data_IF_238459316119
#
_entry.id   IF_238459316119
#
_cell.length_a   1.000
_cell.length_b   1.000
_cell.length_c   1.000
_cell.angle_alpha   90.00
_cell.angle_beta   90.00
_cell.angle_gamma   90.00
#
_symmetry.space_group_name_H-M   'P 1'
#
loop_
_entity.id
_entity.type
_entity.pdbx_description
1 polymer ?
#
# COMPACT_ATOMS: atom_id res chain seq x y z
N UNK A 1 2.17 0.88 -24.00
CA UNK A 1 1.63 -0.22 -23.09
C UNK A 1 1.67 0.85 -21.67
N UNK A 2 0.64 0.66 -20.65
CA UNK A 2 0.67 1.33 -19.60
C UNK A 2 1.11 0.75 -18.49
N UNK A 3 1.28 1.38 -17.51
CA UNK A 3 1.84 0.96 -16.03
C UNK A 3 0.81 1.39 -14.90
N UNK A 4 0.11 1.40 -13.99
CA UNK A 4 -0.45 1.14 -13.31
C UNK A 4 0.05 1.04 -11.44
N UNK A 5 -0.02 2.38 -10.79
CA UNK A 5 -0.16 1.88 -9.43
C UNK A 5 -1.28 2.52 -8.51
N UNK A 6 -1.50 1.68 -7.94
CA UNK A 6 -2.80 1.61 -7.23
C UNK A 6 -2.91 1.53 -5.80
N UNK A 7 -3.09 2.78 -4.68
CA UNK A 7 -3.06 3.25 -3.21
C UNK A 7 -3.86 3.00 -2.53
N UNK A 8 -3.98 1.89 -1.88
CA UNK A 8 -5.33 1.55 -0.94
C UNK A 8 -4.68 2.43 0.42
N UNK A 9 -4.91 3.77 0.38
CA UNK A 9 -4.84 4.52 0.98
C UNK A 9 -4.99 4.22 2.92
N UNK A 10 -6.60 4.01 2.78
CA UNK A 10 -7.09 3.10 4.01
C UNK A 10 -6.48 1.68 4.72
N UNK A 11 -6.58 0.89 3.60
CA UNK A 11 -5.51 -0.58 4.00
C UNK A 11 -3.85 0.06 4.95
N UNK A 12 -3.20 0.87 3.95
CA UNK A 12 -1.86 1.08 4.24
C UNK A 12 -1.75 2.21 5.91
N UNK A 13 -2.78 3.27 5.81
CA UNK A 13 -2.82 3.39 7.26
C UNK A 13 -2.96 2.89 7.95
N UNK A 14 -4.05 2.06 8.17
CA UNK A 14 -4.55 0.50 9.13
C UNK A 14 -3.53 -0.23 9.51
N UNK A 15 -2.55 -0.95 8.28
CA UNK A 15 -1.63 -2.09 8.74
C UNK A 15 -0.86 -1.10 9.37
N UNK A 16 -0.23 -0.04 8.56
CA UNK A 16 1.02 0.93 9.77
C UNK A 16 0.69 1.19 10.98
N UNK A 17 -0.71 1.56 11.17
CA UNK A 17 -0.92 1.46 12.31
C UNK A 17 -1.07 -0.03 13.81
N UNK A 18 -1.53 -0.63 12.65
CA UNK A 18 -1.44 -1.84 13.63
C UNK A 18 0.29 -2.39 13.93
N UNK A 19 0.80 -1.96 13.14
CA UNK A 19 2.47 -2.07 13.06
C UNK A 19 3.35 -1.47 13.98
N UNK A 20 2.48 -0.50 14.44
CA UNK A 20 3.54 0.46 15.35
C UNK A 20 2.48 0.82 16.76
N UNK A 21 1.52 -0.15 16.64
CA UNK A 21 0.71 0.21 17.92
C UNK A 21 0.16 1.63 17.90
N UNK A 22 -0.43 2.25 16.79
CA UNK A 22 -1.08 3.57 17.62
C UNK A 22 -1.16 4.25 16.27
N UNK A 23 -1.05 5.90 16.24
CA UNK A 23 -1.56 6.48 15.07
C UNK A 23 -0.63 6.90 14.90
N UNK A 24 0.49 6.32 12.88
CA UNK A 24 1.47 6.83 12.82
C UNK A 24 1.59 8.40 12.33
N UNK A 25 3.20 8.89 12.52
CA UNK A 25 3.07 10.20 12.61
C UNK A 25 3.60 10.66 11.23
N UNK A 26 3.84 11.62 10.47
CA UNK A 26 4.24 11.96 9.11
C UNK A 26 5.87 11.16 8.66
N UNK A 27 6.47 11.18 9.73
CA UNK A 27 8.09 10.59 9.48
C UNK A 27 7.61 9.23 9.29
N UNK A 28 7.06 8.68 10.05
CA UNK A 28 6.29 7.20 9.77
C UNK A 28 5.23 6.61 8.79
N UNK A 29 4.97 7.82 8.28
CA UNK A 29 4.27 7.03 7.12
C UNK A 29 4.97 7.02 5.15
N UNK A 30 4.71 6.76 4.88
CA UNK A 30 5.26 6.27 3.23
C UNK A 30 5.47 7.17 2.40
N UNK A 31 6.45 8.18 2.08
CA UNK A 31 6.48 9.15 1.21
C UNK A 31 6.39 9.01 0.15
N UNK A 32 5.09 9.45 -0.64
CA UNK A 32 4.20 9.07 -1.61
C UNK A 32 5.22 9.69 -2.97
N UNK A 33 6.02 11.14 -2.62
CA UNK A 33 6.97 11.39 -3.50
C UNK A 33 7.92 10.78 -4.00
N UNK A 34 8.69 9.55 -2.92
CA UNK A 34 9.49 8.91 -3.03
C UNK A 34 9.21 7.32 -3.87
N UNK A 35 8.01 7.09 -3.73
CA UNK A 35 7.19 6.15 -4.04
C UNK A 35 6.87 6.15 -6.08
N UNK A 36 6.39 7.43 -5.99
CA UNK A 36 5.76 8.02 -7.33
C UNK A 36 7.34 7.81 -8.34
N UNK A 37 9.02 8.58 -8.20
CA UNK A 37 9.94 8.49 -8.44
C UNK A 37 10.16 6.37 -8.39
N UNK A 38 10.53 5.90 -7.76
CA UNK A 38 10.53 4.78 -7.91
C UNK A 38 9.33 3.80 -8.78
N UNK A 39 8.33 4.74 -8.84
CA UNK A 39 7.71 3.69 -9.83
C UNK A 39 8.19 4.39 -11.30
N UNK A 40 7.86 5.38 -11.26
CA UNK A 40 8.76 5.83 -12.37
C UNK A 40 9.38 5.23 -13.10
N UNK A 41 10.68 5.30 -12.30
CA UNK A 41 11.89 4.63 -12.07
C UNK A 41 12.00 3.19 -13.10
N UNK A 42 11.38 2.24 -12.29
CA UNK A 42 11.03 1.14 -13.21
C UNK A 42 10.35 0.80 -14.88
N UNK A 43 9.69 1.57 -15.56
CA UNK A 43 9.48 1.77 -16.21
C UNK A 43 10.51 2.29 -17.72
N UNK A 44 10.28 1.91 -18.98
CA UNK A 44 10.84 2.39 -20.25
C UNK A 44 10.10 4.34 -20.50
N UNK A 45 10.88 4.96 -21.42
CA UNK A 45 9.90 6.25 -21.85
C UNK A 45 9.24 5.67 -22.85
N UNK A 46 9.00 4.61 -23.05
CA UNK A 46 8.06 4.53 -24.18
C UNK A 46 6.32 4.19 -23.58
N UNK A 47 6.20 3.85 -22.23
CA UNK A 47 5.47 3.55 -21.44
C UNK A 47 4.97 4.47 -21.07
N UNK A 48 2.95 4.94 -20.88
CA UNK A 48 2.63 5.97 -19.99
C UNK A 48 2.57 4.77 -18.51
N UNK A 49 2.64 5.72 -17.42
CA UNK A 49 2.25 5.68 -16.47
C UNK A 49 0.82 6.50 -15.38
N UNK A 50 0.41 5.37 -14.86
CA UNK A 50 -1.01 6.60 -14.22
C UNK A 50 -0.59 5.66 -12.65
N UNK A 51 -0.27 6.78 -11.84
CA UNK A 51 -0.26 6.70 -10.21
C UNK A 51 -1.82 7.22 -9.86
N UNK A 52 -2.48 6.56 -8.56
CA UNK A 52 -3.70 6.63 -7.93
C UNK A 52 -3.96 6.26 -6.78
N UNK A 53 -4.27 7.15 -6.18
CA UNK A 53 -4.18 7.35 -4.14
C UNK A 53 -6.09 7.04 -4.51
N UNK A 54 -6.46 6.39 -3.65
CA UNK A 54 -7.67 5.68 -3.29
C UNK A 54 -8.01 6.17 -1.62
N UNK A 55 -9.13 6.85 -1.12
CA UNK A 55 -9.09 7.32 -0.49
C UNK A 55 -10.10 7.68 0.59
N UNK A 56 -10.97 6.75 1.44
CA UNK A 56 -11.73 7.51 2.61
C UNK A 56 -11.52 8.69 3.11
N UNK A 57 -12.61 9.75 3.28
CA UNK A 57 -12.94 10.85 3.90
C UNK A 57 -13.86 11.13 4.78
N UNK A 58 -13.27 11.09 6.23
CA UNK A 58 -14.16 11.61 7.07
C UNK A 58 -14.81 12.82 7.04
N UNK A 59 -16.03 13.05 7.50
CA UNK A 59 -16.55 14.56 7.83
C UNK A 59 -15.73 15.79 7.78
N UNK A 60 -15.70 15.10 9.05
CA UNK A 60 -14.53 15.84 10.33
C UNK A 60 -13.18 16.15 9.56
N UNK A 61 -12.24 15.54 8.71
CA UNK A 61 -11.22 15.68 7.99
C UNK A 61 -11.20 16.28 7.23
N UNK A 62 -12.27 16.63 6.00
CA UNK A 62 -12.89 16.85 4.83
C UNK A 62 -11.38 18.06 4.53
N UNK A 63 -11.95 19.39 5.06
CA UNK A 63 -10.99 20.55 5.02
C UNK A 63 -9.42 20.38 5.27
N UNK A 64 -9.22 19.64 6.16
CA UNK A 64 -7.83 19.19 6.35
C UNK A 64 -6.63 18.05 5.60
N UNK A 65 -7.78 17.26 4.71
CA UNK A 65 -7.43 16.46 3.81
C UNK A 65 -7.46 17.16 2.26
N UNK A 66 -8.17 18.99 2.10
CA UNK A 66 -7.87 19.51 0.51
C UNK A 66 -5.98 19.80 0.87
N UNK A 67 -5.65 20.40 1.49
CA UNK A 67 -3.90 20.60 0.91
C UNK A 67 -3.08 19.56 0.42
N UNK A 68 -3.97 18.15 1.62
CA UNK A 68 -2.57 16.68 1.05
C UNK A 68 -3.17 16.23 -0.36
N UNK A 69 -4.45 16.36 -0.46
CA UNK A 69 -5.12 16.13 -2.04
C UNK A 69 -4.65 16.71 -3.23
N UNK A 70 -4.48 18.18 -3.05
CA UNK A 70 -3.54 19.27 -3.98
C UNK A 70 -2.34 18.91 -4.05
N UNK A 71 -1.68 18.71 -3.23
CA UNK A 71 -0.12 18.20 -3.30
C UNK A 71 -0.30 16.87 -4.16
N UNK A 72 -0.75 15.72 -3.60
CA UNK A 72 -0.92 14.45 -4.43
C UNK A 72 -0.84 14.90 -6.01
N UNK A 73 -2.19 15.42 -6.15
CA UNK A 73 -2.24 15.68 -8.24
C UNK A 73 -1.06 16.81 -8.45
N UNK A 74 -0.35 17.76 -7.68
CA UNK A 74 0.99 18.42 -8.52
C UNK A 74 2.05 17.29 -8.62
N UNK A 75 2.41 16.73 -7.16
CA UNK A 75 3.10 14.95 -7.51
C UNK A 75 2.85 14.57 -8.97
N UNK A 76 1.81 14.25 -9.35
CA UNK A 76 1.30 13.76 -10.28
C UNK A 76 0.14 12.50 -10.36
N UNK A 77 -0.17 12.20 -8.88
CA UNK A 77 -0.92 10.98 -8.93
C UNK A 77 -2.45 11.56 -9.53
N UNK A 78 -3.15 10.51 -9.69
CA UNK A 78 -4.46 10.81 -9.30
C UNK A 78 -5.56 10.48 -8.05
N UNK A 79 -6.75 11.53 -7.60
CA UNK A 79 -6.76 11.20 -6.57
C UNK A 79 -8.54 10.41 -6.38
N UNK A 80 -8.84 9.90 -6.39
CA UNK A 80 -9.89 8.99 -5.75
C UNK A 80 -10.34 9.34 -4.61
N UNK A 81 -11.50 10.22 -4.10
CA UNK A 81 -11.79 10.60 -2.80
C UNK A 81 -12.80 10.02 -2.54
N UNK A 82 -13.65 9.68 -1.74
CA UNK A 82 -14.79 9.35 -1.11
C UNK A 82 -15.48 9.22 -0.05
N UNK A 83 -16.61 10.07 0.43
CA UNK A 83 -16.83 10.24 2.00
C UNK A 83 -17.44 8.76 2.48
N UNK A 84 -16.00 8.53 4.07
CA UNK A 84 -16.58 8.19 4.76
C UNK A 84 -17.77 7.19 5.32
N UNK A 85 -18.71 6.45 4.72
CA UNK A 85 -19.80 6.23 5.00
C UNK A 85 -19.80 4.53 5.06
N UNK A 86 -20.84 4.47 6.61
CA UNK A 86 -20.82 2.80 6.85
C UNK A 86 -19.53 1.70 6.77
N UNK A 87 -19.97 1.22 5.82
CA UNK A 87 -18.89 0.08 5.15
C UNK A 87 -18.35 0.25 4.15
N UNK A 88 -17.73 2.05 3.96
CA UNK A 88 -17.26 2.52 2.82
C UNK A 88 -16.12 1.45 1.76
N UNK A 89 -16.40 0.61 0.95
CA UNK A 89 -15.43 -0.01 0.32
C UNK A 89 -14.98 0.47 -0.88
N UNK A 90 -13.10 0.63 -0.19
CA UNK A 90 -12.53 1.35 -1.41
C UNK A 90 -12.55 0.05 -2.52
N UNK A 91 -12.61 -1.36 -2.44
CA UNK A 91 -11.89 -2.16 -2.82
C UNK A 91 -12.47 -2.39 -4.29
N UNK A 92 -13.96 -2.47 -4.56
CA UNK A 92 -14.71 -1.78 -5.72
C UNK A 92 -14.10 -0.84 -6.27
N UNK A 93 -14.04 0.52 -6.17
CA UNK A 93 -13.17 1.51 -6.73
C UNK A 93 -11.85 1.28 -7.17
N UNK A 94 -11.09 1.06 -6.29
CA UNK A 94 -9.51 -0.02 -6.68
C UNK A 94 -9.76 -0.99 -8.21
N UNK A 95 -10.84 -1.81 -7.42
CA UNK A 95 -11.24 -2.69 -9.16
C UNK A 95 -11.90 -1.87 -10.31
N UNK A 96 -12.56 -1.11 -10.43
CA UNK A 96 -13.32 -0.22 -11.07
C UNK A 96 -12.05 0.46 -12.15
N UNK A 97 -10.85 0.54 -11.61
CA UNK A 97 -9.68 1.23 -12.01
C UNK A 97 -9.09 0.45 -12.82
N UNK A 98 -8.70 -0.76 -12.07
CA UNK A 98 -7.73 -1.89 -12.10
C UNK A 98 -8.18 -2.56 -13.33
N UNK A 99 -9.89 -2.56 -13.66
CA UNK A 99 -10.63 -3.17 -14.97
C UNK A 99 -10.91 -2.17 -15.87
N UNK A 100 -10.38 -0.84 -15.76
CA UNK A 100 -10.91 -0.27 -16.96
C UNK A 100 -9.66 -0.02 -17.88
N UNK A 101 -9.06 -0.50 -18.05
CA UNK A 101 -7.42 -0.59 -19.17
C UNK A 101 -7.45 -2.27 -19.58
N UNK A 102 -7.89 -2.92 -20.68
CA UNK A 102 -7.91 -4.06 -21.10
C UNK A 102 -6.14 -4.60 -21.10
N UNK A 103 -5.95 -5.67 -20.59
CA UNK A 103 -5.07 -6.36 -20.04
C UNK A 103 -3.77 -6.24 -21.04
N UNK A 104 -4.20 -6.47 -22.24
CA UNK A 104 -3.32 -6.38 -23.65
C UNK A 104 -2.49 -4.98 -23.59
N UNK A 105 -3.31 -4.00 -22.65
CA UNK A 105 -2.78 -2.52 -23.22
C UNK A 105 -1.70 -2.52 -21.66
N UNK A 106 -1.75 -3.70 -20.75
CA UNK A 106 -0.97 -3.10 -19.65
C UNK A 106 -0.28 -3.96 -19.67
N UNK A 107 0.77 -3.42 -19.37
CA UNK A 107 2.52 -3.67 -18.83
C UNK A 107 2.82 -4.10 -17.23
N UNK A 108 2.23 -2.96 -16.53
CA UNK A 108 2.63 -3.90 -15.01
C UNK A 108 1.14 -3.40 -14.49
N UNK A 109 0.95 -3.87 -13.38
CA UNK A 109 0.02 -3.49 -12.46
C UNK A 109 0.60 -3.05 -11.07
N UNK A 110 0.93 -2.41 -10.26
CA UNK A 110 1.11 -1.99 -8.58
C UNK A 110 0.73 -1.72 -7.98
N UNK A 111 0.24 -2.52 -7.09
CA UNK A 111 -1.28 -2.74 -5.65
C UNK A 111 -0.20 -2.51 -4.46
N UNK A 112 -0.69 -1.46 -4.25
CA UNK A 112 -0.40 -1.18 -2.45
C UNK A 112 -1.41 -1.48 -1.86
N UNK A 113 -1.51 -2.69 -1.11
CA UNK A 113 -2.40 -3.60 -0.34
C UNK A 113 -1.96 -4.54 0.04
N UNK A 114 -2.48 -4.51 1.66
CA UNK A 114 -2.43 -6.31 2.22
C UNK A 114 -3.78 -7.30 1.85
N UNK A 115 -4.55 -6.68 1.71
CA UNK A 115 -6.20 -7.83 1.68
C UNK A 115 -5.88 -8.28 0.71
N UNK A 116 -5.00 -9.45 0.89
CA UNK A 116 -5.20 -10.96 -0.88
C UNK A 116 -6.29 -11.37 -0.02
N UNK A 117 -7.57 -11.46 -0.15
CA UNK A 117 -8.69 -11.67 0.14
C UNK A 117 -9.43 -10.67 -1.15
N UNK A 118 -9.62 -9.45 -1.15
CA UNK A 118 -9.64 -8.80 -1.85
C UNK A 118 -9.53 -8.73 -3.36
N UNK A 119 -7.57 -8.71 -3.25
CA UNK A 119 -7.12 -8.52 -4.93
C UNK A 119 -6.38 -9.34 -5.36
N UNK A 120 -6.12 -10.78 -4.55
CA UNK A 120 -5.24 -11.68 -5.04
C UNK A 120 -5.52 -12.69 -6.32
N UNK A 121 -6.91 -13.04 -6.24
CA UNK A 121 -7.73 -13.70 -7.26
C UNK A 121 -7.67 -12.43 -8.78
N UNK A 122 -7.93 -11.37 -8.66
CA UNK A 122 -7.63 -10.31 -9.55
C UNK A 122 -5.86 -10.08 -10.29
N UNK A 123 -4.79 -9.83 -9.28
CA UNK A 123 -3.50 -10.12 -9.49
C UNK A 123 -3.34 -11.66 -10.29
N UNK A 124 -3.92 -12.35 -10.30
CA UNK A 124 -3.49 -13.74 -10.73
C UNK A 124 -4.37 -13.83 -12.12
N UNK A 125 -5.59 -13.44 -11.90
CA UNK A 125 -5.95 -13.37 -13.52
C UNK A 125 -4.88 -12.28 -14.19
N UNK A 126 -4.44 -11.25 -13.85
CA UNK A 126 -3.90 -10.32 -14.77
C UNK A 126 -2.14 -11.13 -15.15
N UNK A 127 -1.74 -12.13 -14.05
CA UNK A 127 -0.25 -12.69 -14.28
C UNK A 127 -0.58 -13.75 -15.08
N UNK A 128 -2.10 -14.09 -15.30
CA UNK A 128 -2.63 -15.32 -16.03
C UNK A 128 -2.65 -14.63 -17.53
N UNK A 129 -2.93 -13.10 -17.79
CA UNK A 129 -3.27 -12.83 -19.14
C UNK A 129 -1.73 -12.17 -19.56
N UNK A 130 -0.58 -12.16 -18.65
CA UNK A 130 1.08 -11.90 -19.42
C UNK A 130 1.52 -10.48 -18.54
N UNK A 131 0.46 -10.17 -18.08
CA UNK A 131 0.45 -8.72 -17.15
C UNK A 131 1.48 -8.70 -15.54
N UNK A 132 2.39 -8.05 -16.00
CA UNK A 132 3.35 -7.82 -14.42
C UNK A 132 2.58 -7.35 -13.42
N UNK A 133 2.06 -8.17 -12.45
CA UNK A 133 1.82 -7.83 -10.98
C UNK A 133 2.61 -7.49 -9.98
N UNK A 134 2.75 -6.43 -9.76
CA UNK A 134 3.54 -6.32 -8.33
C UNK A 134 2.66 -5.62 -7.18
N UNK A 135 2.78 -6.26 -5.62
CA UNK A 135 2.06 -6.38 -4.92
C UNK A 135 3.02 -5.23 -3.93
N UNK A 136 2.78 -4.37 -2.93
CA UNK A 136 3.51 -3.47 -2.14
C UNK A 136 2.55 -3.50 -0.74
N UNK A 137 3.12 -4.17 0.57
CA UNK A 137 3.25 -3.92 2.27
C UNK A 137 4.13 -4.42 2.96
N UNK A 138 4.38 -4.72 4.18
CA UNK A 138 4.67 -5.21 5.06
C UNK A 138 4.14 -6.78 4.93
N UNK A 139 5.77 -7.70 4.70
CA UNK A 139 5.39 -8.75 4.46
C UNK A 139 4.68 -9.78 5.64
N UNK A 140 5.16 -9.60 6.57
CA UNK A 140 4.42 -10.06 8.07
C UNK A 140 2.84 -10.01 7.97
N UNK A 141 2.60 -8.85 7.34
CA UNK A 141 0.82 -7.95 7.18
C UNK A 141 0.28 -9.16 6.03
N UNK A 142 1.04 -9.42 4.72
CA UNK A 142 0.57 -10.11 3.55
C UNK A 142 0.75 -11.35 2.81
N UNK A 143 1.02 -12.24 4.12
CA UNK A 143 1.96 -13.64 4.00
C UNK A 143 0.60 -14.50 2.61
N UNK A 144 -0.14 -14.02 2.59
CA UNK A 144 -0.67 -14.66 0.92
C UNK A 144 0.11 -14.26 -0.31
N UNK A 145 -0.52 -13.03 -0.25
CA UNK A 145 0.59 -12.47 -1.38
C UNK A 145 2.19 -12.49 -1.31
N UNK A 146 2.77 -12.61 -0.28
CA UNK A 146 4.31 -12.92 -0.36
C UNK A 146 4.57 -14.09 -0.49
N UNK A 147 3.88 -15.53 -0.36
CA UNK A 147 3.70 -16.93 -0.62
C UNK A 147 3.01 -17.21 -2.15
N UNK A 148 2.60 -16.32 -2.91
CA UNK A 148 2.44 -16.27 -4.08
C UNK A 148 3.37 -16.71 -5.27
N UNK A 149 2.93 -17.44 -6.20
CA UNK A 149 4.27 -17.30 -7.30
C UNK A 149 3.63 -16.53 -8.41
N UNK A 150 2.53 -15.97 -8.50
CA UNK A 150 1.78 -15.23 -9.72
C UNK A 150 2.09 -13.67 -9.39
N UNK A 151 2.27 -13.76 -8.46
CA UNK A 151 2.59 -12.29 -8.23
C UNK A 151 3.75 -11.75 -7.51
N UNK A 152 4.56 -10.93 -7.66
CA UNK A 152 5.21 -9.94 -7.07
C UNK A 152 5.39 -9.40 -5.91
N UNK A 153 5.98 -10.10 -4.89
CA UNK A 153 5.76 -9.18 -3.62
C UNK A 153 7.03 -8.27 -3.36
N UNK A 154 6.64 -6.98 -3.53
CA UNK A 154 8.31 -5.60 -2.73
C UNK A 154 7.14 -5.43 -1.26
N UNK A 155 8.85 -5.90 -0.64
CA UNK A 155 8.37 -4.98 1.25
C UNK A 155 8.51 -3.65 0.51
N UNK A 156 7.72 -2.72 1.24
CA UNK A 156 7.90 -1.46 1.17
C UNK A 156 8.98 -0.47 1.56
N UNK A 157 9.55 -1.42 2.54
CA UNK A 157 11.04 -1.34 3.35
C UNK A 157 12.36 -1.71 2.69
N UNK A 158 11.91 -2.12 1.53
CA UNK A 158 13.21 -2.32 -0.07
C UNK A 158 12.80 -1.43 -0.80
N UNK A 159 11.71 -0.24 -0.61
CA UNK A 159 11.80 0.84 -1.73
C UNK A 159 12.62 2.16 -1.31
N UNK A 160 13.94 2.49 -2.33
CA UNK A 160 14.69 3.62 -1.41
C UNK A 160 14.01 4.71 -1.27
N UNK A 161 14.09 5.50 0.13
CA UNK A 161 13.86 6.49 0.83
C UNK A 161 12.13 6.55 1.07
N UNK A 162 11.76 5.64 1.12
CA UNK A 162 9.74 5.44 1.33
C UNK A 162 9.53 5.92 2.50
N UNK A 163 10.85 5.58 4.19
CA UNK A 163 10.42 5.76 5.04
C UNK A 163 11.38 6.58 5.44
N UNK A 164 11.24 8.28 6.41
CA UNK A 164 12.34 8.91 6.90
C UNK A 164 12.42 7.86 8.40
N UNK A 165 11.53 7.64 8.85
CA UNK A 165 11.66 6.74 10.32
C UNK A 165 10.77 5.37 9.82
N UNK A 166 11.86 4.42 9.70
CA UNK A 166 10.84 2.65 9.16
C UNK A 166 10.10 2.59 10.07
N UNK A 167 8.87 1.78 9.94
CA UNK A 167 8.51 1.55 11.62
C UNK A 167 9.02 0.11 11.96
N UNK A 168 8.70 0.02 13.59
CA UNK A 168 9.71 -1.35 14.30
C UNK A 168 8.61 -2.34 13.69
N UNK A 169 10.09 -3.02 13.32
CA UNK A 169 9.18 -4.90 12.88
C UNK A 169 9.66 -6.25 13.25
N UNK A 170 9.40 -7.17 13.27
CA UNK A 170 9.19 -8.47 13.49
C UNK A 170 9.75 -9.03 12.56
N UNK A 171 11.40 -8.94 12.11
CA UNK A 171 11.96 -9.69 11.43
C UNK A 171 12.64 -10.68 11.64
N UNK A 172 11.70 -12.18 11.31
CA UNK A 172 11.98 -13.61 11.86
C UNK A 172 13.53 -14.14 10.70
N UNK A 173 13.19 -13.82 9.39
CA UNK A 173 14.24 -14.40 8.00
C UNK A 173 15.70 -13.36 8.27
N UNK A 174 15.55 -12.15 8.91
CA UNK A 174 17.14 -11.85 9.07
C UNK A 174 17.44 -11.50 10.62
N UNK A 175 17.38 -12.67 11.24
CA UNK A 175 18.16 -12.84 12.70
C UNK A 175 19.32 -13.00 12.71
N UNK A 176 19.90 -12.41 13.42
CA UNK A 176 21.41 -12.62 13.95
C UNK A 176 21.36 -14.07 14.40
N UNK A 177 22.85 -14.12 13.75
CA UNK A 177 22.54 -15.98 14.76
C UNK A 177 23.01 -16.50 15.89
N UNK A 178 23.15 -14.91 16.73
CA UNK A 178 23.04 -15.10 18.26
C UNK A 178 21.62 -15.04 18.54
N UNK A 179 20.76 -14.53 17.87
CA UNK A 179 19.38 -14.35 18.18
C UNK A 179 19.13 -12.63 19.06
N UNK A 180 17.96 -12.57 18.93
CA UNK A 180 17.08 -11.33 19.01
C UNK A 180 16.52 -11.17 20.19
N UNK A 181 16.05 -10.46 21.33
CA UNK A 181 14.46 -10.70 22.07
C UNK A 181 13.73 -9.31 21.39
N UNK A 182 12.53 -9.89 21.15
CA UNK A 182 11.74 -8.89 20.97
C UNK A 182 11.24 -8.47 22.09
N UNK A 183 10.92 -7.14 22.28
CA UNK A 183 10.02 -6.31 23.49
C UNK A 183 8.52 -6.51 23.39
N UNK A 184 8.01 -6.37 24.52
CA UNK A 184 6.44 -6.74 24.18
C UNK A 184 5.80 -5.42 23.75
N UNK A 185 4.77 -4.99 23.31
CA UNK A 185 4.45 -3.33 23.43
C UNK A 185 4.06 -3.16 24.70
N UNK A 186 4.24 -1.45 24.52
CA UNK A 186 4.20 -1.30 25.83
C UNK A 186 3.22 -1.04 26.93
N UNK A 187 3.26 -1.85 27.82
CA UNK A 187 2.26 -1.95 29.21
C UNK A 187 0.54 -0.87 29.23
N UNK A 188 -0.12 -1.87 28.13
CA UNK A 188 -1.31 -1.62 28.22
C UNK A 188 -2.18 -2.53 29.48
N UNK A 189 -2.62 -1.44 30.68
CA UNK A 189 -2.89 -1.83 31.93
C UNK A 189 -3.76 -3.08 31.94
N UNK A 190 -3.71 -4.27 32.19
CA UNK A 190 -4.26 -5.52 32.07
C UNK A 190 -5.82 -5.02 32.98
N UNK A 191 -6.80 -5.21 32.47
CA UNK A 191 -7.90 -4.84 32.81
C UNK A 191 -7.72 -6.18 34.45
N UNK A 192 -8.32 -4.81 35.42
CA UNK A 192 -8.50 -4.99 37.16
C UNK A 192 -9.25 -6.34 36.87
N UNK A 193 -8.71 -7.89 37.65
CA UNK A 193 -9.31 -8.32 37.72
C UNK A 193 -11.04 -8.20 38.63
N UNK A 194 -12.25 -8.42 38.12
CA UNK A 194 -13.73 -8.26 38.86
C UNK A 194 -14.17 -9.25 39.46
#
# INVERSE_FOLDING_TARGET
>A
MQRLLLWDAPNMDMTLSTLIGGKPTPRQRPDLGALIEWFAARGSSEESHEAAVFVNVPAHLAERMTGWVMWLNETGYRVFAKPKEGASDIDQDIRARLYAVEPAELAEVVLASHDAKAFLEDGETLASKGVSVTVLGFRELAPRFARSESVTFVDLDEIPDLFDEPPPRVRLDALPIEGRWFEPPPDEPLLDDA
#
